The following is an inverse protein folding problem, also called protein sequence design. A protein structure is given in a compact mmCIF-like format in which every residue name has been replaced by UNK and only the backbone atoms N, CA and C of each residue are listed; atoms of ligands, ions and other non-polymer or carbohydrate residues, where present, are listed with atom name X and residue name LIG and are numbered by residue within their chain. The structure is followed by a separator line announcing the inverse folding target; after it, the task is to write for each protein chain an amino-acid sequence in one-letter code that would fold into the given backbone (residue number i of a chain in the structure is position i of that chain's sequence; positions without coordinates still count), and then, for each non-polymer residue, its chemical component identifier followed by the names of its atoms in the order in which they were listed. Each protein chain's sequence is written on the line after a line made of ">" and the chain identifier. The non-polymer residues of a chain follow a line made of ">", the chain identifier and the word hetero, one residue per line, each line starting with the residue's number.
data_IF_989681963542
#
_entry.id   IF_989681963542
#
_cell.length_a   1.000
_cell.length_b   1.000
_cell.length_c   1.000
_cell.angle_alpha   90.00
_cell.angle_beta   90.00
_cell.angle_gamma   90.00
#
_symmetry.space_group_name_H-M   'P 1'
#
loop_
_entity.id
_entity.type
_entity.pdbx_description
1 polymer ?
#
# COMPACT_ATOMS: atom_id res chain seq x y z
N UNK A 1 -23.84 -20.54 1.26
CA UNK A 1 -22.83 -20.22 1.62
C UNK A 1 -22.44 -19.15 0.56
N UNK A 2 -22.33 -17.79 1.11
CA UNK A 2 -22.00 -16.57 0.32
C UNK A 2 -20.22 -16.83 0.00
N UNK A 3 -19.79 -16.80 -1.54
CA UNK A 3 -18.55 -16.85 -1.54
C UNK A 3 -17.93 -15.17 -0.99
N UNK A 4 -17.25 -15.35 0.17
CA UNK A 4 -16.46 -14.64 0.48
C UNK A 4 -15.47 -13.44 -0.79
N UNK A 5 -15.81 -12.90 -0.94
CA UNK A 5 -15.24 -11.94 -2.49
C UNK A 5 -13.94 -11.60 -1.69
N UNK A 6 -12.86 -12.29 -2.01
CA UNK A 6 -11.34 -12.27 -1.74
C UNK A 6 -10.90 -10.46 -1.92
N UNK A 7 -10.65 -9.71 -1.12
CA UNK A 7 -10.28 -8.57 -1.39
C UNK A 7 -8.92 -8.67 -2.26
N UNK A 8 -8.84 -8.13 -3.47
CA UNK A 8 -7.74 -8.08 -4.58
C UNK A 8 -6.69 -6.70 -3.98
N UNK A 9 -5.87 -6.73 -3.52
CA UNK A 9 -4.78 -5.42 -3.56
C UNK A 9 -4.46 -4.91 -4.45
N UNK A 10 -4.17 -3.58 -4.71
CA UNK A 10 -2.92 -3.38 -5.91
C UNK A 10 -1.50 -2.97 -4.44
N UNK A 11 -0.44 -3.54 -4.80
CA UNK A 11 0.97 -2.88 -3.99
C UNK A 11 1.24 -2.06 -4.88
N UNK A 12 1.83 -0.91 -4.71
CA UNK A 12 2.16 0.27 -5.14
C UNK A 12 3.90 0.23 -4.45
N UNK A 13 5.17 -0.04 -5.39
CA UNK A 13 6.49 -0.39 -4.40
C UNK A 13 7.17 0.69 -4.93
N UNK A 14 7.91 1.35 -3.93
CA UNK A 14 8.96 2.02 -4.34
C UNK A 14 10.49 1.24 -4.21
N UNK A 15 11.14 1.06 -5.34
CA UNK A 15 12.64 0.22 -5.08
C UNK A 15 13.47 0.90 -4.75
N UNK A 16 13.45 2.01 -4.90
CA UNK A 16 14.66 3.26 -4.21
C UNK A 16 14.71 3.92 -2.31
N UNK A 17 13.34 3.42 -2.25
CA UNK A 17 13.37 3.57 -0.84
C UNK A 17 14.15 3.24 -0.22
N UNK A 18 14.27 3.17 1.17
CA UNK A 18 15.11 3.02 2.38
C UNK A 18 16.95 3.08 1.76
N UNK A 19 17.37 3.84 1.08
CA UNK A 19 18.71 4.00 0.28
C UNK A 19 18.77 3.04 -0.59
N UNK A 20 17.56 2.71 -1.70
CA UNK A 20 18.14 1.61 -2.52
C UNK A 20 17.91 0.37 -2.28
N UNK A 21 17.24 0.02 -0.74
CA UNK A 21 17.06 -1.40 -0.44
C UNK A 21 16.06 -1.53 -0.64
N UNK A 22 14.78 -0.74 -1.22
CA UNK A 22 13.36 -0.89 -1.28
C UNK A 22 13.07 -2.12 -1.85
N UNK A 23 13.81 -2.15 -3.58
CA UNK A 23 13.75 -4.12 -4.09
C UNK A 23 14.67 -5.26 -3.19
N UNK A 24 15.40 -5.26 -2.49
CA UNK A 24 15.33 -6.23 -1.87
C UNK A 24 14.07 -6.44 -0.70
N UNK A 25 14.05 -5.86 0.10
CA UNK A 25 13.14 -5.58 1.12
C UNK A 25 11.77 -5.98 0.64
N UNK A 26 11.37 -5.60 -0.99
CA UNK A 26 10.14 -5.92 -1.28
C UNK A 26 9.81 -7.53 -1.13
N UNK A 27 11.38 -7.78 -2.05
CA UNK A 27 11.22 -9.38 -1.84
C UNK A 27 10.43 -9.99 -0.45
N UNK A 28 11.00 -9.89 0.51
CA UNK A 28 10.84 -10.34 1.90
C UNK A 28 9.53 -10.02 1.60
N UNK A 29 9.03 -8.99 1.86
CA UNK A 29 7.47 -8.27 2.25
C UNK A 29 6.45 -9.48 0.79
N UNK A 30 6.69 -9.25 -0.23
CA UNK A 30 6.10 -10.36 -0.98
C UNK A 30 5.79 -11.36 -0.88
N UNK A 31 6.85 -12.11 -0.49
CA UNK A 31 7.03 -13.58 -0.36
C UNK A 31 6.35 -14.37 1.03
N UNK A 32 6.35 -12.65 2.62
CA UNK A 32 4.94 -12.73 3.40
C UNK A 32 3.93 -12.66 3.31
N UNK A 33 3.89 -11.91 2.49
CA UNK A 33 1.93 -11.46 1.73
C UNK A 33 1.49 -12.35 1.55
N UNK A 34 2.28 -13.23 -0.01
CA UNK A 34 1.81 -14.29 0.03
C UNK A 34 1.38 -15.81 1.01
N UNK A 35 2.34 -15.24 1.88
CA UNK A 35 2.13 -17.10 2.92
C UNK A 35 1.11 -16.51 3.72
N UNK A 36 1.04 -15.22 4.09
CA UNK A 36 -0.19 -15.04 4.83
C UNK A 36 -1.15 -15.10 3.98
N UNK A 37 -1.59 -15.17 2.64
CA UNK A 37 -3.27 -15.14 2.03
C UNK A 37 -3.15 -13.97 1.58
N UNK A 38 -2.82 -13.01 1.41
CA UNK A 38 -3.29 -11.86 1.00
C UNK A 38 -3.14 -11.60 -0.55
N UNK A 39 -4.47 -11.01 -1.75
CA UNK A 39 -4.36 -11.72 -2.56
C UNK A 39 -3.98 -9.79 -3.11
N UNK A 40 -3.10 -10.08 -3.88
CA UNK A 40 -2.61 -8.86 -4.54
C UNK A 40 -1.91 -9.40 -5.91
N UNK A 41 -1.92 -8.10 -6.62
CA UNK A 41 -0.70 -7.64 -7.65
C UNK A 41 -0.04 -6.38 -7.44
N UNK A 42 0.90 -6.35 -7.58
CA UNK A 42 1.71 -5.54 -7.40
C UNK A 42 2.58 -4.39 -8.49
N UNK A 43 2.79 -3.05 -8.77
CA UNK A 43 3.36 -2.60 -9.39
C UNK A 43 5.05 -1.42 -9.21
N UNK A 44 5.70 -1.44 -9.54
CA UNK A 44 6.79 -0.60 -9.19
C UNK A 44 7.01 0.71 -9.70
N UNK A 45 7.04 2.13 -8.89
CA UNK A 45 7.40 3.45 -9.42
C UNK A 45 8.60 2.98 -10.15
N UNK A 46 9.22 3.91 -10.90
CA UNK A 46 10.09 4.03 -11.82
C UNK A 46 11.13 5.74 -11.35
N UNK A 47 10.07 6.55 -11.43
CA UNK A 47 10.09 7.92 -11.12
C UNK A 47 9.47 8.49 -9.97
N UNK A 48 10.22 10.01 -9.63
CA UNK A 48 8.95 10.96 -8.93
C UNK A 48 7.75 10.96 -9.45
N UNK A 49 6.16 10.92 -8.56
CA UNK A 49 5.15 11.23 -8.73
C UNK A 49 4.71 9.82 -9.93
N UNK A 50 5.03 8.60 -9.87
CA UNK A 50 4.68 7.79 -11.01
C UNK A 50 3.36 6.73 -9.23
N UNK A 51 3.77 7.02 -8.11
CA UNK A 51 2.46 6.46 -7.17
C UNK A 51 1.23 6.63 -7.69
N UNK A 52 1.20 8.10 -7.81
CA UNK A 52 -0.12 8.65 -8.38
C UNK A 52 -0.41 8.51 -9.11
N UNK A 53 0.10 8.04 -10.43
CA UNK A 53 -0.24 7.40 -11.52
C UNK A 53 -1.11 6.03 -11.43
N UNK A 54 0.15 5.25 -10.83
CA UNK A 54 -0.24 3.78 -10.60
C UNK A 54 -1.63 3.96 -9.82
N UNK A 55 -2.01 4.49 -8.48
CA UNK A 55 -3.39 4.91 -7.57
C UNK A 55 -4.25 5.15 -8.37
N UNK A 56 -4.30 6.07 -9.46
CA UNK A 56 -5.22 6.36 -10.69
C UNK A 56 -5.75 5.70 -11.52
N UNK A 57 -4.76 5.04 -12.25
CA UNK A 57 -4.63 3.77 -12.86
C UNK A 57 -5.67 3.08 -12.54
N UNK A 58 -5.28 2.10 -11.23
CA UNK A 58 -5.83 0.96 -10.50
C UNK A 58 -7.37 1.37 -9.84
N UNK A 59 -8.08 2.47 -9.67
CA UNK A 59 -9.08 3.14 -9.63
C UNK A 59 -9.94 3.11 -10.08
N UNK A 60 -9.78 3.60 -11.41
CA UNK A 60 -10.10 3.36 -12.74
C UNK A 60 -10.74 2.03 -12.97
N UNK A 61 -9.66 1.37 -12.82
CA UNK A 61 -9.92 0.00 -13.39
C UNK A 61 -10.63 -0.78 -12.29
N UNK A 62 -11.00 -0.55 -11.51
CA UNK A 62 -12.14 -0.54 -10.31
C UNK A 62 -11.54 -1.13 -9.18
N UNK A 63 -10.13 -1.17 -8.70
CA UNK A 63 -9.52 -1.64 -7.93
C UNK A 63 -10.00 -0.52 -6.44
N UNK A 64 -10.06 -1.01 -5.07
CA UNK A 64 -10.84 -0.06 -3.78
C UNK A 64 -9.31 -0.07 -2.55
N UNK A 65 -8.60 -0.88 -2.89
CA UNK A 65 -7.21 -1.46 -2.05
C UNK A 65 -6.68 -1.14 -2.58
N UNK A 66 -5.46 -0.43 -1.82
CA UNK A 66 -4.26 -0.07 -2.11
C UNK A 66 -3.06 -0.07 -1.08
N UNK A 67 -1.64 -0.32 -1.23
CA UNK A 67 -0.98 -0.89 -0.57
C UNK A 67 0.15 0.07 -1.30
N UNK A 68 0.79 1.01 -0.24
CA UNK A 68 2.47 1.64 -0.46
C UNK A 68 3.25 1.25 0.61
N UNK A 69 4.22 0.88 -0.50
CA UNK A 69 5.41 0.38 -0.07
C UNK A 69 6.55 1.25 -0.13
N UNK A 70 7.03 1.93 1.06
CA UNK A 70 8.00 2.70 0.96
C UNK A 70 8.14 3.86 2.08
N UNK A 71 8.79 5.41 1.84
CA UNK A 71 9.17 6.01 2.62
C UNK A 71 7.44 6.54 3.10
N UNK A 72 7.09 8.31 3.31
CA UNK A 72 6.13 9.02 3.78
C UNK A 72 5.88 9.90 2.42
N UNK A 73 6.86 9.85 1.40
CA UNK A 73 6.60 10.64 0.14
C UNK A 73 5.92 9.53 -0.76
N UNK A 74 5.93 8.10 -0.56
CA UNK A 74 5.76 7.17 -1.75
C UNK A 74 3.38 7.05 -1.05
N UNK A 75 3.90 7.19 -0.25
CA UNK A 75 2.49 7.00 0.74
C UNK A 75 1.75 8.75 0.27
N UNK A 76 2.40 10.09 0.25
CA UNK A 76 1.94 10.86 -0.48
C UNK A 76 1.44 10.88 -1.12
N UNK A 77 2.19 10.18 -2.56
CA UNK A 77 2.31 9.83 -4.05
C UNK A 77 0.42 9.57 -3.88
N UNK A 78 0.42 8.47 -3.46
CA UNK A 78 -0.84 7.11 -3.35
C UNK A 78 -1.81 7.96 -3.15
N UNK A 79 -1.65 8.70 -1.66
CA UNK A 79 -2.76 9.29 -1.76
C UNK A 79 -3.19 10.81 -2.24
N UNK A 80 -2.14 11.32 -3.21
CA UNK A 80 -2.54 12.67 -3.22
C UNK A 80 -3.53 11.72 -5.22
N UNK A 81 -2.79 10.36 -5.46
CA UNK A 81 -3.63 9.89 -6.91
C UNK A 81 -5.31 9.60 -6.38
N UNK A 82 -5.52 8.90 -4.62
CA UNK A 82 -6.86 9.01 -4.10
C UNK A 82 -7.49 9.90 -4.21
N UNK A 83 -7.05 11.41 -3.78
CA UNK A 83 -7.64 12.35 -3.99
C UNK A 83 -8.21 12.97 -5.50
N UNK A 84 -7.06 12.74 -6.15
CA UNK A 84 -6.90 13.57 -7.52
C UNK A 84 -8.24 12.73 -8.36
N UNK A 85 -7.80 11.89 -8.78
CA UNK A 85 -8.87 10.79 -9.46
C UNK A 85 -10.66 11.23 -8.77
N UNK A 86 -11.31 10.53 -10.08
CA UNK A 86 -13.18 11.09 -10.17
C UNK A 86 -14.09 10.46 -9.91
N UNK A 87 -13.59 9.10 -9.83
CA UNK A 87 -14.02 7.92 -10.36
C UNK A 87 -14.89 7.03 -9.11
N UNK A 88 -14.40 7.60 -7.58
CA UNK A 88 -15.54 6.85 -6.98
C UNK A 88 -14.80 8.10 -5.40
N UNK A 89 -15.82 8.05 -4.69
CA UNK A 89 -15.29 8.94 -3.21
C UNK A 89 -14.45 8.43 -2.76
N UNK A 90 -13.30 8.93 -2.02
CA UNK A 90 -12.40 9.09 -1.60
C UNK A 90 -12.44 7.81 -0.47
N UNK A 91 -13.64 8.10 0.55
CA UNK A 91 -14.15 7.04 1.57
C UNK A 91 -14.24 5.74 1.29
N UNK A 92 -14.34 5.17 -0.32
CA UNK A 92 -14.85 4.37 -1.34
C UNK A 92 -13.26 3.40 -1.32
N UNK A 93 -11.95 4.05 -0.72
CA UNK A 93 -10.77 3.21 -0.82
C UNK A 93 -10.18 2.85 0.27
N UNK A 94 -9.75 1.91 0.83
CA UNK A 94 -9.20 1.33 1.43
C UNK A 94 -7.74 1.83 1.27
N UNK A 95 -7.04 2.37 1.98
CA UNK A 95 -5.41 2.61 1.84
C UNK A 95 -4.54 2.51 3.24
N UNK A 96 -3.27 1.41 2.78
CA UNK A 96 -2.48 1.08 3.84
C UNK A 96 -1.33 1.54 3.13
N UNK A 97 -0.19 2.18 4.30
CA UNK A 97 1.36 2.41 4.23
C UNK A 97 1.64 0.75 5.23
N UNK A 98 2.68 0.39 4.12
CA UNK A 98 3.90 -0.75 4.35
C UNK A 98 5.35 0.11 4.28
N UNK A 99 5.71 1.10 5.82
CA UNK A 99 6.89 1.59 5.99
C UNK A 99 7.91 0.81 5.79
N UNK A 100 9.26 1.32 4.84
CA UNK A 100 10.57 0.41 4.40
C UNK A 100 11.23 1.36 5.02
N UNK A 101 11.01 2.57 5.43
CA UNK A 101 12.04 3.08 6.53
C UNK A 101 12.10 3.29 7.87
N UNK A 102 13.06 4.15 8.53
CA UNK A 102 12.88 3.87 10.46
C UNK A 102 12.51 5.34 10.61
N UNK A 103 12.35 6.19 9.83
CA UNK A 103 12.09 8.21 10.08
C UNK A 103 10.98 8.59 9.26
N UNK A 104 10.06 7.54 8.98
CA UNK A 104 8.43 8.02 8.64
C UNK A 104 7.45 8.64 9.53
N UNK A 105 7.54 10.29 9.89
CA UNK A 105 6.31 10.29 10.80
C UNK A 105 5.06 9.74 10.66
N UNK A 106 4.82 9.13 9.16
CA UNK A 106 3.26 8.87 9.20
C UNK A 106 3.13 7.84 10.57
N UNK A 107 4.41 6.51 10.32
CA UNK A 107 4.05 5.53 11.27
C UNK A 107 4.03 6.02 12.77
N UNK A 108 5.12 7.21 12.87
CA UNK A 108 4.41 7.94 14.68
C UNK A 108 3.09 8.28 14.63
N UNK A 109 2.36 8.90 13.91
CA UNK A 109 1.28 9.54 13.95
C UNK A 109 0.35 8.35 14.00
N UNK A 110 0.35 7.62 13.30
CA UNK A 110 -0.87 6.57 12.62
C UNK A 110 -0.37 5.39 13.67
N UNK A 111 0.42 5.29 14.37
CA UNK A 111 0.74 4.19 15.66
C UNK A 111 1.41 2.83 14.66
N UNK A 112 1.44 2.96 13.69
CA UNK A 112 1.25 1.53 11.98
C UNK A 112 2.85 0.41 13.08
N UNK A 113 2.27 -0.48 12.95
CA UNK A 113 3.46 -1.51 13.45
C UNK A 113 4.33 -1.27 12.74
N UNK A 114 5.80 -1.19 13.00
CA UNK A 114 7.13 -1.99 12.43
C UNK A 114 7.39 -3.28 12.20
N UNK A 115 6.85 -4.15 12.83
CA UNK A 115 6.72 -5.05 12.99
C UNK A 115 5.62 -5.82 11.76
N UNK A 116 6.36 -6.66 10.76
CA UNK A 116 5.71 -7.01 9.67
C UNK A 116 3.95 -7.76 9.70
N UNK A 117 4.34 -8.60 10.56
CA UNK A 117 3.65 -9.79 11.32
C UNK A 117 2.18 -9.11 11.90
N UNK A 118 2.64 -7.91 12.92
CA UNK A 118 1.73 -7.10 13.29
C UNK A 118 1.06 -6.35 11.96
N UNK A 119 1.41 -5.65 11.18
CA UNK A 119 0.73 -5.18 10.45
C UNK A 119 0.16 -5.58 9.70
N UNK A 120 0.72 -7.14 9.10
CA UNK A 120 -0.42 -8.16 8.06
C UNK A 120 -1.35 -8.05 8.74
N UNK A 121 -1.67 -8.51 10.43
CA UNK A 121 -2.84 -8.68 11.17
C UNK A 121 -3.59 -7.45 11.15
N UNK A 122 -3.12 -6.30 11.23
CA UNK A 122 -3.87 -4.93 10.82
C UNK A 122 -4.37 -4.94 9.85
N UNK A 123 -3.88 -5.28 8.55
CA UNK A 123 -4.48 -5.08 7.01
C UNK A 123 -5.98 -6.31 7.25
N UNK A 124 -5.65 -7.16 7.85
CA UNK A 124 -6.38 -8.42 8.05
C UNK A 124 -7.73 -8.24 8.66
N UNK A 125 -7.73 -7.51 9.77
CA UNK A 125 -8.78 -7.05 10.73
C UNK A 125 -9.59 -5.32 10.33
N UNK A 126 -9.09 -5.50 9.12
CA UNK A 126 -9.84 -4.30 8.32
C UNK A 126 -9.48 -3.05 9.55
N UNK A 127 -8.25 -2.63 10.70
CA UNK A 127 -8.46 -2.07 11.15
C UNK A 127 -8.05 -0.58 10.74
N UNK A 128 -9.06 0.48 9.74
CA UNK A 128 -8.69 1.95 9.03
C UNK A 128 -8.36 2.64 10.76
N UNK A 129 -6.95 3.01 10.49
CA UNK A 129 -7.01 4.30 11.60
C UNK A 129 -7.46 5.86 10.58
N UNK A 130 -8.19 6.50 10.92
CA UNK A 130 -8.74 7.80 9.93
C UNK A 130 -7.41 8.66 9.95
#
# INVERSE_FOLDING_TARGET
>A
MSKEQKIKWLVIVNPAASGGQGEQRWSVIQAYLHKSGIDFFYKKTTHRNHATHLAQEAIEAGCRHLIAVGGDGTGNEVVNGIFQQKKVKSTAITFALLPLGTGNDWIKTHQIPKDLALWVDCLKKGKTTI
#
